data_IF_113514470375
#
_entry.id   IF_113514470375
#
_cell.length_a   1.000
_cell.length_b   1.000
_cell.length_c   1.000
_cell.angle_alpha   90.00
_cell.angle_beta   90.00
_cell.angle_gamma   90.00
#
_symmetry.space_group_name_H-M   'P 1'
#
loop_
_entity.id
_entity.type
_entity.pdbx_description
1 polymer ?
#
# COMPACT_ATOMS: atom_id res chain seq x y z
N UNK A 1 20.86 7.19 -11.93
CA UNK A 1 19.69 7.36 -11.47
C UNK A 1 19.40 8.39 -10.49
N UNK A 2 18.26 9.13 -10.51
CA UNK A 2 18.06 10.22 -9.54
C UNK A 2 16.89 9.37 -8.87
N UNK A 3 16.62 9.49 -7.22
CA UNK A 3 15.21 9.88 -6.53
C UNK A 3 15.86 11.12 -5.46
N UNK A 4 14.74 12.01 -5.88
CA UNK A 4 13.91 13.11 -5.01
C UNK A 4 13.59 12.60 -3.72
N UNK A 5 13.76 13.15 -2.77
CA UNK A 5 13.52 13.15 -1.11
C UNK A 5 12.31 14.40 -1.22
N UNK A 6 11.16 14.37 -0.95
CA UNK A 6 10.27 15.79 -0.73
C UNK A 6 9.31 15.47 0.54
N UNK A 7 9.43 16.64 1.06
CA UNK A 7 8.96 16.79 2.90
C UNK A 7 6.94 16.91 1.96
N UNK A 8 6.91 17.06 0.86
CA UNK A 8 5.50 17.38 0.01
C UNK A 8 4.44 16.40 0.21
N UNK A 9 5.43 15.30 0.49
CA UNK A 9 4.42 13.59 0.44
C UNK A 9 2.87 14.13 1.18
N UNK A 10 2.00 14.02 1.36
CA UNK A 10 0.41 14.10 1.70
C UNK A 10 0.44 13.08 2.75
N UNK A 11 0.51 13.30 3.86
CA UNK A 11 0.46 12.11 5.25
C UNK A 11 1.74 11.80 5.76
N UNK A 12 2.78 11.77 5.05
CA UNK A 12 3.95 11.14 5.26
C UNK A 12 4.37 11.90 6.38
N UNK A 13 5.29 10.74 7.46
CA UNK A 13 6.01 10.89 8.57
C UNK A 13 7.53 10.07 8.29
N UNK A 14 8.05 10.48 9.35
CA UNK A 14 9.48 9.87 10.05
C UNK A 14 9.57 8.78 9.46
N UNK A 15 8.67 7.80 10.16
CA UNK A 15 7.90 6.12 10.25
C UNK A 15 8.25 6.12 7.99
N UNK A 16 7.88 6.30 7.42
CA UNK A 16 7.43 6.52 6.05
C UNK A 16 9.03 6.38 5.67
N UNK A 17 9.74 7.86 5.69
CA UNK A 17 10.35 8.00 5.40
C UNK A 17 12.11 7.13 5.92
N UNK A 18 12.10 6.40 6.61
CA UNK A 18 12.85 5.94 7.17
C UNK A 18 13.31 4.46 6.81
N UNK A 19 11.64 3.81 6.48
CA UNK A 19 11.56 2.80 5.91
C UNK A 19 11.94 2.45 4.37
N UNK A 20 11.12 3.58 3.62
CA UNK A 20 12.07 4.02 2.50
C UNK A 20 12.75 4.16 2.17
N UNK A 21 13.67 5.31 2.65
CA UNK A 21 14.81 5.55 2.19
C UNK A 21 16.41 4.22 2.74
N UNK A 22 15.56 2.96 3.82
CA UNK A 22 16.32 1.84 4.22
C UNK A 22 16.73 0.85 2.47
N UNK A 23 15.87 0.89 2.23
CA UNK A 23 15.36 0.42 0.77
C UNK A 23 15.53 0.93 -0.68
N UNK A 24 15.58 1.75 -0.65
CA UNK A 24 16.70 3.15 -1.71
C UNK A 24 18.15 3.26 -1.46
N UNK A 25 18.86 3.04 0.08
CA UNK A 25 19.96 2.59 -0.01
C UNK A 25 20.55 1.33 -0.42
N UNK A 26 20.18 0.36 -0.29
CA UNK A 26 20.23 -1.20 -1.21
C UNK A 26 20.06 -0.78 -2.58
N UNK A 27 19.14 -0.49 -3.07
CA UNK A 27 19.25 -0.10 -4.35
C UNK A 27 20.38 0.68 -4.53
N UNK A 28 20.71 1.62 -3.94
CA UNK A 28 21.72 2.45 -4.61
C UNK A 28 23.41 2.08 -4.67
N UNK A 29 23.37 1.14 -3.16
CA UNK A 29 24.32 0.30 -3.11
C UNK A 29 24.51 -0.73 -4.38
N UNK A 30 23.77 -1.65 -4.31
CA UNK A 30 23.65 -2.37 -5.91
C UNK A 30 23.85 -1.57 -7.14
N UNK A 31 23.48 -0.47 -7.35
CA UNK A 31 24.06 -0.28 -8.81
C UNK A 31 25.14 0.37 -8.90
N UNK A 32 25.61 0.78 -7.64
CA UNK A 32 27.27 1.89 -7.42
C UNK A 32 28.21 0.43 -7.63
N UNK A 33 27.85 -0.79 -7.17
CA UNK A 33 28.90 -2.31 -7.29
C UNK A 33 28.56 -1.97 -9.11
N UNK A 34 27.47 -2.09 -10.03
CA UNK A 34 27.69 -2.10 -11.36
C UNK A 34 28.20 -1.38 -12.18
N UNK A 35 28.62 0.07 -10.88
CA UNK A 35 28.93 0.99 -11.70
C UNK A 35 28.53 1.67 -12.31
N UNK A 36 26.78 1.79 -11.75
CA UNK A 36 25.68 2.96 -11.81
C UNK A 36 25.56 3.80 -10.91
N UNK A 37 25.67 4.93 -11.40
CA UNK A 37 25.57 6.73 -10.57
C UNK A 37 24.48 6.51 -9.73
N UNK A 38 24.03 6.65 -8.54
CA UNK A 38 22.89 6.73 -8.00
C UNK A 38 22.92 8.36 -6.88
N UNK A 39 21.78 9.10 -7.03
CA UNK A 39 21.76 10.38 -6.47
C UNK A 39 20.42 10.20 -5.74
N UNK A 40 20.78 10.70 -4.60
CA UNK A 40 19.26 11.61 -3.54
C UNK A 40 19.65 13.03 -3.65
N UNK A 41 18.36 13.89 -4.31
CA UNK A 41 18.17 15.00 -4.00
C UNK A 41 16.94 15.43 -2.34
N UNK A 42 17.35 16.11 -2.66
CA UNK A 42 16.05 17.22 -1.86
C UNK A 42 15.86 18.18 -2.15
N UNK A 43 14.25 18.31 -2.23
CA UNK A 43 13.21 19.81 -2.35
C UNK A 43 12.36 19.03 -3.16
N UNK A 44 11.59 20.10 -3.91
CA UNK A 44 10.40 20.07 -4.75
C UNK A 44 10.78 18.83 -6.00
N UNK A 45 9.85 18.05 -6.61
CA UNK A 45 10.52 16.80 -7.01
C UNK A 45 10.22 17.53 -8.51
N UNK A 46 9.56 18.24 -8.96
CA UNK A 46 9.38 18.57 -10.43
C UNK A 46 10.93 19.36 -10.48
N UNK A 47 11.13 20.41 -10.28
CA UNK A 47 11.96 21.31 -9.96
C UNK A 47 13.19 20.33 -10.28
N UNK A 48 13.40 19.72 -9.02
CA UNK A 48 14.75 19.41 -9.02
C UNK A 48 15.02 18.33 -10.11
N UNK A 49 13.73 17.25 -10.50
CA UNK A 49 14.09 16.78 -11.95
C UNK A 49 14.24 17.21 -13.48
N UNK A 50 13.67 18.61 -13.29
CA UNK A 50 13.85 19.53 -14.71
C UNK A 50 15.07 20.01 -14.48
N UNK A 51 15.77 20.64 -13.12
CA UNK A 51 16.97 20.90 -13.28
C UNK A 51 18.18 20.25 -13.53
N UNK A 52 17.62 18.64 -13.16
CA UNK A 52 18.86 17.50 -13.35
C UNK A 52 18.68 17.34 -14.79
N UNK A 53 17.86 17.36 -15.40
CA UNK A 53 17.03 17.22 -16.43
C UNK A 53 17.82 18.00 -17.58
N UNK A 54 18.38 19.28 -17.42
CA UNK A 54 18.77 20.15 -18.49
C UNK A 54 19.30 19.75 -19.69
N UNK A 55 20.93 18.46 -19.56
CA UNK A 55 21.13 17.96 -20.33
C UNK A 55 20.84 16.67 -20.52
N UNK A 56 19.73 16.30 -20.15
CA UNK A 56 19.34 14.92 -20.94
C UNK A 56 18.51 14.57 -22.06
N UNK A 57 18.86 13.71 -22.39
CA UNK A 57 18.33 13.45 -23.53
C UNK A 57 16.65 12.81 -23.22
N UNK A 58 16.65 12.18 -22.22
CA UNK A 58 15.35 11.59 -21.90
C UNK A 58 15.09 11.36 -20.66
N UNK A 59 14.15 11.66 -19.96
CA UNK A 59 13.62 11.44 -18.38
C UNK A 59 12.97 10.42 -18.90
N UNK A 60 13.16 8.96 -17.97
CA UNK A 60 12.00 8.05 -17.73
C UNK A 60 12.00 7.78 -16.21
N UNK A 61 10.54 7.73 -15.70
CA UNK A 61 10.02 7.86 -14.91
C UNK A 61 8.83 6.68 -14.21
N UNK A 62 8.84 6.43 -12.94
CA UNK A 62 7.47 4.98 -12.49
C UNK A 62 6.16 5.99 -12.46
N UNK A 63 5.11 5.10 -13.07
CA UNK A 63 3.65 5.69 -13.31
C UNK A 63 2.52 5.65 -12.02
N UNK A 64 3.29 6.93 -11.37
CA UNK A 64 2.17 6.90 -10.13
C UNK A 64 0.58 6.83 -10.16
N UNK A 65 0.21 6.12 -9.14
CA UNK A 65 -1.83 6.61 -9.37
C UNK A 65 -2.44 7.25 -8.83
N UNK A 66 -1.87 7.78 -7.51
CA UNK A 66 -1.84 9.10 -6.65
C UNK A 66 -1.96 10.05 -7.57
N UNK A 67 -3.29 10.81 -6.65
CA UNK A 67 -3.30 12.44 -7.08
C UNK A 67 -1.93 13.20 -7.39
N UNK A 68 -1.03 13.28 -6.26
CA UNK A 68 0.28 14.33 -5.88
C UNK A 68 1.31 13.00 -7.16
N UNK A 69 1.36 11.98 -7.18
CA UNK A 69 2.05 11.34 -8.36
C UNK A 69 1.48 11.99 -9.66
N UNK A 70 -0.01 11.96 -10.06
CA UNK A 70 -0.25 12.34 -11.28
C UNK A 70 -0.28 13.84 -11.54
N UNK A 71 -0.12 14.45 -10.37
CA UNK A 71 0.52 16.29 -10.59
C UNK A 71 1.84 16.28 -10.63
N UNK A 72 2.95 15.77 -10.63
CA UNK A 72 4.06 15.65 -10.64
C UNK A 72 4.14 15.25 -12.04
N UNK A 73 3.72 14.49 -12.44
CA UNK A 73 3.82 13.86 -13.77
C UNK A 73 3.54 14.80 -14.17
N UNK A 74 2.56 15.13 -14.72
CA UNK A 74 1.40 16.05 -15.44
C UNK A 74 2.36 17.59 -15.36
N UNK A 75 2.78 18.03 -14.23
CA UNK A 75 3.72 19.41 -14.52
C UNK A 75 5.49 19.21 -15.00
N UNK A 76 5.80 18.01 -14.50
CA UNK A 76 7.36 17.21 -15.76
C UNK A 76 6.81 17.76 -16.92
N UNK A 77 6.17 16.57 -17.53
CA UNK A 77 5.98 16.45 -18.69
C UNK A 77 6.08 17.90 -19.30
N UNK A 78 5.36 18.69 -18.88
CA UNK A 78 5.59 20.32 -19.18
C UNK A 78 6.82 20.78 -19.26
N UNK A 79 7.42 20.90 -18.16
CA UNK A 79 8.63 21.38 -18.16
C UNK A 79 9.37 20.68 -18.57
N UNK A 80 9.67 19.41 -18.79
CA UNK A 80 10.79 18.37 -20.11
C UNK A 80 10.00 18.81 -21.79
N UNK A 81 8.98 19.41 -21.82
CA UNK A 81 8.71 19.50 -23.40
C UNK A 81 9.12 21.04 -23.89
N UNK A 82 9.31 22.03 -22.67
CA UNK A 82 9.70 23.35 -22.79
C UNK A 82 11.32 23.22 -23.00
N UNK A 83 12.29 22.19 -22.17
CA UNK A 83 13.51 21.98 -22.26
C UNK A 83 13.71 21.20 -23.28
N UNK A 84 12.70 20.82 -24.18
CA UNK A 84 13.47 19.66 -25.32
C UNK A 84 13.39 18.29 -24.74
N UNK A 85 13.37 17.90 -23.68
CA UNK A 85 13.81 16.71 -23.10
C UNK A 85 12.57 15.66 -23.44
N UNK A 86 12.92 14.58 -23.79
CA UNK A 86 12.05 13.56 -23.87
C UNK A 86 11.69 12.85 -22.35
N UNK A 87 10.38 12.64 -22.52
CA UNK A 87 9.47 11.82 -21.09
C UNK A 87 9.19 10.66 -21.60
N UNK A 88 9.45 9.23 -20.54
CA UNK A 88 8.59 8.20 -21.00
C UNK A 88 8.16 7.45 -19.50
N UNK A 89 6.98 7.58 -19.28
CA UNK A 89 6.56 6.78 -18.01
C UNK A 89 6.36 5.29 -18.01
N UNK A 90 7.36 5.02 -17.13
CA UNK A 90 6.84 3.14 -17.20
C UNK A 90 5.87 2.82 -15.98
N UNK A 91 4.89 1.98 -16.36
CA UNK A 91 3.95 1.21 -15.58
C UNK A 91 4.72 -0.07 -14.59
N UNK A 92 5.32 0.43 -13.47
CA UNK A 92 5.84 -0.76 -12.95
C UNK A 92 5.04 -1.32 -11.65
N UNK A 93 4.11 -1.15 -10.68
CA UNK A 93 3.79 -1.50 -9.70
C UNK A 93 2.56 -2.40 -10.21
N UNK A 94 1.68 -2.29 -11.25
CA UNK A 94 0.67 -3.22 -11.66
C UNK A 94 1.51 -4.75 -12.26
N UNK A 95 1.12 -6.25 -12.14
CA UNK A 95 1.35 -6.82 -13.27
C UNK A 95 0.57 -7.29 -14.60
N UNK A 96 -0.62 -6.08 -14.35
CA UNK A 96 -1.33 -6.54 -15.64
C UNK A 96 -1.67 -4.86 -15.69
N UNK A 97 -0.89 -3.51 -16.70
CA UNK A 97 -1.17 -2.37 -16.75
C UNK A 97 -2.87 -1.67 -16.58
N UNK A 98 -3.15 -1.10 -16.00
CA UNK A 98 -4.50 -0.90 -15.35
C UNK A 98 -4.93 -0.33 -16.70
N UNK A 99 -4.71 0.47 -17.28
CA UNK A 99 -5.30 1.05 -18.90
C UNK A 99 -5.73 -0.11 -19.68
N UNK A 100 -4.66 -1.49 -19.61
CA UNK A 100 -4.94 -3.09 -20.62
C UNK A 100 -6.06 -3.40 -19.96
N UNK A 101 -6.23 -3.32 -18.95
CA UNK A 101 -6.98 -4.08 -17.83
C UNK A 101 -8.67 -3.76 -18.18
N UNK A 102 -8.81 -2.30 -18.31
CA UNK A 102 -9.84 -1.60 -18.38
C UNK A 102 -9.72 0.07 -18.87
N UNK A 103 -11.17 0.46 -19.59
CA UNK A 103 -10.99 1.69 -19.80
C UNK A 103 -11.99 2.82 -18.47
N UNK A 104 -12.01 1.90 -17.63
CA UNK A 104 -13.00 2.76 -16.36
C UNK A 104 -12.64 1.91 -14.96
N UNK A 105 -13.35 2.71 -14.07
CA UNK A 105 -13.88 2.25 -13.00
C UNK A 105 -14.23 0.99 -12.64
N UNK A 106 -13.81 -0.26 -12.19
CA UNK A 106 -14.34 -1.42 -12.04
C UNK A 106 -15.38 -1.64 -10.40
N UNK A 107 -16.41 -1.90 -10.92
CA UNK A 107 -17.42 -1.84 -9.73
C UNK A 107 -16.93 -2.96 -8.23
N UNK A 108 -16.22 -3.83 -8.62
CA UNK A 108 -15.85 -4.91 -8.03
C UNK A 108 -14.63 -5.60 -8.23
N UNK A 109 -14.13 -6.94 -7.94
CA UNK A 109 -13.23 -7.80 -7.66
C UNK A 109 -13.87 -8.99 -8.73
N UNK A 110 -14.92 -8.90 -9.00
CA UNK A 110 -15.71 -9.98 -9.82
C UNK A 110 -15.24 -9.24 -11.38
N UNK A 111 -15.57 -8.07 -11.69
CA UNK A 111 -15.94 -7.15 -12.66
C UNK A 111 -14.34 -7.38 -13.14
N UNK A 112 -13.45 -6.77 -12.66
CA UNK A 112 -11.93 -6.71 -12.89
C UNK A 112 -11.29 -8.16 -12.89
N UNK A 113 -11.83 -9.10 -12.25
CA UNK A 113 -11.20 -10.69 -12.22
C UNK A 113 -11.29 -11.25 -13.41
N UNK A 114 -11.73 -10.98 -14.31
CA UNK A 114 -12.73 -11.48 -16.01
C UNK A 114 -11.51 -11.15 -16.74
N UNK A 115 -11.51 -9.29 -16.71
CA UNK A 115 -10.53 -9.29 -17.34
C UNK A 115 -8.88 -9.47 -17.09
N UNK A 116 -8.31 -9.51 -15.77
CA UNK A 116 -6.86 -9.71 -15.58
C UNK A 116 -6.61 -11.19 -15.91
N UNK A 117 -7.40 -11.80 -15.48
CA UNK A 117 -7.28 -13.35 -16.03
C UNK A 117 -7.48 -14.01 -17.30
N UNK A 118 -7.71 -13.08 -18.27
CA UNK A 118 -7.67 -13.29 -19.45
C UNK A 118 -6.22 -13.08 -20.16
N UNK A 119 -5.83 -11.88 -19.38
CA UNK A 119 -4.76 -11.32 -19.98
C UNK A 119 -3.21 -11.87 -19.09
N UNK A 120 -3.15 -12.07 -17.91
CA UNK A 120 -2.04 -12.68 -17.02
C UNK A 120 -1.48 -13.56 -18.22
N UNK A 121 -2.16 -14.96 -18.50
CA UNK A 121 -1.17 -15.83 -19.06
C UNK A 121 -0.10 -15.34 -20.40
N UNK A 122 -0.29 -13.81 -20.86
CA UNK A 122 0.83 -13.62 -21.20
C UNK A 122 1.48 -12.23 -20.86
N UNK A 123 1.27 -12.14 -19.43
CA UNK A 123 2.51 -11.10 -19.21
C UNK A 123 3.92 -11.82 -19.02
N UNK A 124 5.06 -11.54 -19.29
CA UNK A 124 6.17 -11.71 -19.12
C UNK A 124 6.62 -11.43 -17.81
N UNK A 125 6.99 -12.56 -17.02
CA UNK A 125 7.26 -12.62 -15.31
C UNK A 125 8.82 -12.62 -15.56
N UNK A 126 10.15 -12.72 -16.16
CA UNK A 126 11.60 -12.90 -16.29
C UNK A 126 11.59 -11.57 -16.10
N UNK A 127 12.66 -11.31 -15.47
CA UNK A 127 13.86 -9.85 -15.46
C UNK A 127 14.05 -9.98 -16.66
N UNK A 128 14.37 -8.59 -17.05
CA UNK A 128 15.00 -8.41 -18.41
C UNK A 128 16.95 -8.84 -17.77
N UNK A 129 17.32 -9.66 -18.73
CA UNK A 129 18.76 -10.09 -17.96
C UNK A 129 19.90 -9.31 -18.90
N UNK A 130 19.42 -8.43 -19.58
CA UNK A 130 20.85 -7.34 -20.26
C UNK A 130 21.94 -6.84 -19.50
N UNK A 131 23.14 -7.41 -19.70
CA UNK A 131 24.30 -6.69 -18.72
C UNK A 131 24.03 -4.85 -19.66
N UNK A 132 23.96 -4.46 -18.93
CA UNK A 132 24.22 -2.82 -19.60
C UNK A 132 25.55 -2.30 -19.02
N UNK A 133 26.33 -2.05 -19.93
CA UNK A 133 28.04 -1.50 -19.58
C UNK A 133 27.47 0.15 -19.08
N UNK A 134 28.07 0.38 -17.96
CA UNK A 134 27.61 1.35 -17.37
C UNK A 134 28.76 2.39 -18.39
N UNK A 135 28.11 4.07 -18.72
CA UNK A 135 28.97 4.70 -19.07
C UNK A 135 29.20 5.82 -19.03
N UNK A 136 30.60 6.08 -18.42
CA UNK A 136 31.21 7.45 -16.97
C UNK A 136 29.98 8.59 -17.25
N UNK A 137 29.39 8.79 -16.84
CA UNK A 137 28.73 10.06 -15.99
C UNK A 137 29.10 11.10 -15.64
N UNK A 138 28.90 12.29 -16.21
CA UNK A 138 29.34 13.48 -15.66
C UNK A 138 28.93 13.72 -14.46
N UNK A 139 29.80 14.25 -13.59
CA UNK A 139 29.08 14.76 -12.41
C UNK A 139 27.84 15.62 -11.94
N UNK A 140 26.84 15.21 -11.44
CA UNK A 140 25.53 16.02 -11.52
C UNK A 140 25.87 17.46 -11.29
N UNK A 141 25.86 18.81 -11.47
CA UNK A 141 25.85 20.48 -11.56
C UNK A 141 24.47 20.90 -10.91
N UNK A 142 23.95 20.90 -10.10
CA UNK A 142 22.70 21.34 -9.68
C UNK A 142 22.86 22.41 -8.26
N UNK A 143 22.04 23.33 -8.19
CA UNK A 143 22.24 24.07 -7.14
C UNK A 143 21.06 23.25 -5.88
N UNK A 144 20.72 22.38 -6.02
CA UNK A 144 19.92 21.25 -4.89
C UNK A 144 20.76 20.56 -4.16
N UNK A 145 20.67 20.40 -2.79
CA UNK A 145 21.25 19.19 -1.71
C UNK A 145 21.15 17.97 -2.83
N UNK A 146 22.40 17.39 -2.94
CA UNK A 146 22.36 16.01 -3.57
C UNK A 146 23.69 15.41 -2.66
N UNK A 147 23.23 13.88 -2.55
CA UNK A 147 24.00 13.43 -1.71
C UNK A 147 24.45 11.67 -2.79
N UNK A 148 25.66 11.85 -2.31
CA UNK A 148 26.17 10.16 -3.23
C UNK A 148 26.50 9.42 -2.19
N UNK A 149 26.52 7.95 -2.97
CA UNK A 149 26.43 7.11 -1.82
C UNK A 149 27.86 6.59 -1.94
N UNK A 150 29.08 7.33 -2.23
CA UNK A 150 30.42 6.43 -1.84
C UNK A 150 30.48 6.57 -0.18
N UNK A 151 30.81 5.39 -0.06
CA UNK A 151 31.61 4.99 1.32
C UNK A 151 30.75 5.88 2.34
N UNK A 152 29.87 6.07 2.46
CA UNK A 152 28.74 6.05 3.62
C UNK A 152 28.06 4.99 3.67
N UNK A 153 27.84 4.79 5.40
CA UNK A 153 26.51 4.03 5.75
C UNK A 153 24.86 4.61 5.61
N UNK A 154 23.56 3.99 6.09
CA UNK A 154 22.51 4.74 5.77
C UNK A 154 22.21 5.49 7.33
N UNK A 155 23.36 5.44 8.22
CA UNK A 155 22.93 6.78 8.98
C UNK A 155 23.25 7.99 8.67
N UNK A 156 24.13 7.86 7.74
CA UNK A 156 24.54 9.06 7.25
C UNK A 156 23.93 10.03 6.32
N UNK A 157 23.20 8.90 5.38
CA UNK A 157 22.19 9.29 4.13
C UNK A 157 20.70 9.84 5.40
N UNK A 158 20.44 8.98 6.47
CA UNK A 158 19.32 9.82 7.41
C UNK A 158 19.48 10.74 8.13
N UNK A 159 20.65 11.43 8.61
CA UNK A 159 21.20 12.65 9.16
C UNK A 159 21.04 13.45 8.12
N UNK A 160 21.60 13.65 6.99
CA UNK A 160 21.67 14.24 5.77
C UNK A 160 20.22 14.73 5.43
N UNK A 161 19.20 13.68 5.11
CA UNK A 161 17.64 13.78 4.58
C UNK A 161 17.46 14.77 5.87
N UNK A 162 17.06 14.67 6.78
CA UNK A 162 16.88 15.19 8.13
C UNK A 162 17.23 16.74 8.32
N UNK A 163 18.44 16.86 7.59
CA UNK A 163 19.84 18.40 7.84
C UNK A 163 18.37 19.30 6.59
N UNK A 164 17.77 18.71 5.62
CA UNK A 164 17.66 19.29 4.41
C UNK A 164 16.36 19.69 4.15
N UNK A 165 15.02 18.77 4.83
CA UNK A 165 14.00 18.20 4.61
C UNK A 165 13.31 18.98 6.22
N UNK A 166 11.88 19.60 6.13
CA UNK A 166 11.08 19.02 7.70
C UNK A 166 10.40 18.01 7.94
N UNK A 167 10.79 16.78 7.86
CA UNK A 167 10.07 15.47 7.66
C UNK A 167 8.95 15.95 9.49
N UNK A 168 7.61 14.79 9.20
CA UNK A 168 6.52 15.53 10.01
C UNK A 168 7.65 13.85 11.27
N UNK A 169 8.21 14.32 12.30
CA UNK A 169 8.76 13.51 13.41
C UNK A 169 7.59 12.73 14.86
N UNK A 170 6.58 13.13 14.28
CA UNK A 170 5.53 13.23 15.90
C UNK A 170 5.07 11.55 15.49
N UNK A 171 5.73 10.78 14.23
CA UNK A 171 4.88 9.05 14.65
C UNK A 171 6.82 8.44 14.05
N UNK A 172 7.36 8.40 15.66
CA UNK A 172 8.18 7.41 15.14
C UNK A 172 9.16 6.08 14.21
N UNK A 173 9.98 5.71 13.66
CA UNK A 173 9.87 4.75 13.14
C UNK A 173 9.45 3.42 13.52
N UNK A 174 9.55 2.55 12.95
CA UNK A 174 9.24 0.71 13.65
C UNK A 174 10.17 0.30 13.65
N UNK A 175 11.40 0.66 14.25
CA UNK A 175 12.81 -0.29 14.08
C UNK A 175 13.09 -2.15 13.77
N UNK A 176 11.87 -2.40 14.31
CA UNK A 176 12.06 -4.04 14.17
C UNK A 176 11.14 -3.97 12.96
N UNK A 177 10.96 -3.21 12.46
CA UNK A 177 10.75 -3.09 10.41
C UNK A 177 11.75 -2.51 9.87
N UNK A 178 12.44 -3.65 8.97
CA UNK A 178 13.72 -3.20 8.20
C UNK A 178 13.13 -3.23 7.26
N UNK A 179 13.52 -1.99 6.24
CA UNK A 179 12.95 -1.74 4.70
C UNK A 179 13.99 -2.41 3.75
N UNK A 180 14.30 -2.86 2.59
CA UNK A 180 14.88 -3.33 1.60
C UNK A 180 14.52 -4.61 1.41
N UNK A 181 14.91 -4.56 -0.08
CA UNK A 181 14.71 -6.11 -0.75
C UNK A 181 15.48 -7.02 -0.28
N UNK A 182 16.30 -7.03 0.48
CA UNK A 182 17.05 -8.22 1.43
C UNK A 182 15.75 -8.89 2.60
N UNK A 183 15.08 -8.10 3.43
CA UNK A 183 14.15 -8.30 4.45
C UNK A 183 12.89 -8.54 3.28
N UNK A 184 12.43 -7.97 2.90
CA UNK A 184 11.43 -8.48 1.33
C UNK A 184 11.39 -9.55 1.11
N UNK A 185 12.50 -9.95 0.76
CA UNK A 185 13.07 -11.64 0.26
C UNK A 185 12.85 -12.58 1.47
N UNK A 186 13.18 -12.22 2.36
CA UNK A 186 13.57 -12.56 3.86
C UNK A 186 11.69 -13.21 4.30
N UNK A 187 10.91 -12.09 4.08
CA UNK A 187 9.38 -12.37 4.69
C UNK A 187 8.47 -13.13 3.56
N UNK A 188 9.26 -13.05 1.82
CA UNK A 188 8.45 -13.44 0.87
C UNK A 188 8.65 -15.33 1.44
N UNK A 189 9.89 -15.32 1.50
CA UNK A 189 10.73 -16.42 1.40
C UNK A 189 9.91 -17.39 3.04
N UNK A 190 9.58 -16.85 4.14
CA UNK A 190 9.25 -17.66 5.39
C UNK A 190 7.55 -17.43 5.24
N UNK A 191 7.04 -16.74 4.58
CA UNK A 191 5.50 -16.84 4.37
C UNK A 191 5.28 -18.16 2.75
N UNK A 192 5.90 -18.27 2.15
CA UNK A 192 5.87 -19.24 0.94
C UNK A 192 6.03 -20.08 2.03
N UNK A 193 7.13 -20.81 2.37
CA UNK A 193 7.57 -21.96 2.88
C UNK A 193 6.67 -22.70 4.50
N UNK A 194 6.00 -21.17 5.25
CA UNK A 194 5.68 -21.79 6.39
C UNK A 194 4.22 -21.33 6.37
N UNK A 195 3.85 -20.30 5.42
CA UNK A 195 2.28 -19.68 5.90
C UNK A 195 1.10 -19.76 4.61
N UNK A 196 1.50 -20.30 3.71
CA UNK A 196 1.39 -20.21 1.96
C UNK A 196 0.00 -21.11 1.79
N UNK A 197 0.51 -21.96 2.54
CA UNK A 197 0.14 -22.90 2.52
C UNK A 197 -1.73 -23.04 4.07
N UNK A 198 -1.32 -22.61 4.73
CA UNK A 198 -2.54 -22.08 5.73
C UNK A 198 -3.78 -21.02 5.20
N UNK A 199 -2.61 -20.35 4.30
CA UNK A 199 -3.09 -18.77 4.30
C UNK A 199 -5.22 -18.81 3.93
N UNK A 200 -5.64 -20.01 3.21
CA UNK A 200 -6.85 -19.74 3.11
C UNK A 200 -8.09 -19.72 3.95
N UNK A 201 -7.41 -20.83 4.78
CA UNK A 201 -8.00 -21.28 6.26
C UNK A 201 -8.03 -20.15 7.73
N UNK A 202 -6.78 -19.55 7.45
CA UNK A 202 -6.01 -18.73 8.79
C UNK A 202 -5.97 -17.10 8.69
N UNK A 203 -5.94 -16.98 7.29
CA UNK A 203 -5.47 -15.48 7.16
C UNK A 203 -6.24 -14.56 7.93
N UNK A 204 -7.54 -14.82 8.31
CA UNK A 204 -8.93 -13.95 8.80
C UNK A 204 -8.77 -13.85 9.94
N UNK A 205 -8.04 -14.93 10.82
CA UNK A 205 -7.73 -14.80 12.39
C UNK A 205 -6.73 -14.15 12.60
N UNK A 206 -7.10 -13.44 13.52
CA UNK A 206 -6.07 -11.95 13.68
C UNK A 206 -5.01 -12.73 15.14
N UNK A 207 -5.42 -13.54 15.60
CA UNK A 207 -4.67 -14.18 16.78
C UNK A 207 -3.50 -14.57 16.48
N UNK A 208 -3.32 -14.89 15.15
CA UNK A 208 -2.68 -15.91 14.59
C UNK A 208 -1.63 -14.98 13.33
N UNK A 209 0.08 -15.45 13.26
CA UNK A 209 0.89 -14.71 12.62
C UNK A 209 0.39 -15.80 10.73
N UNK A 210 -0.43 -15.02 10.35
CA UNK A 210 -0.55 -16.12 8.54
C UNK A 210 -0.15 -15.07 7.32
N UNK A 211 -0.73 -13.87 7.65
CA UNK A 211 -0.30 -12.77 6.75
C UNK A 211 1.17 -12.85 6.29
N UNK A 212 1.61 -12.71 4.96
CA UNK A 212 2.75 -12.36 4.18
C UNK A 212 3.42 -11.02 5.12
N UNK A 213 3.21 -10.33 5.58
CA UNK A 213 3.68 -9.18 5.88
C UNK A 213 4.83 -8.12 4.63
N UNK A 214 3.86 -8.52 3.71
CA UNK A 214 4.64 -7.82 2.20
C UNK A 214 4.43 -6.51 1.66
N UNK A 215 3.05 -6.11 2.31
CA UNK A 215 2.58 -4.85 1.95
C UNK A 215 3.03 -3.60 2.12
N UNK A 216 3.99 -3.47 2.83
CA UNK A 216 5.08 -2.07 3.39
C UNK A 216 5.63 -2.25 2.06
N UNK A 217 6.38 -3.84 1.46
CA UNK A 217 7.74 -3.31 0.97
C UNK A 217 6.91 -3.24 -0.38
N UNK A 218 6.06 -3.84 -0.88
CA UNK A 218 5.03 -3.43 -2.10
C UNK A 218 5.05 -2.13 -2.52
N UNK A 219 4.12 -1.76 -1.01
CA UNK A 219 4.14 0.06 -1.83
C UNK A 219 5.41 1.03 -1.34
N UNK A 220 6.50 0.43 -1.30
CA UNK A 220 7.59 1.10 -1.54
C UNK A 220 8.27 0.81 -2.83
N UNK A 221 7.96 -0.19 -3.42
CA UNK A 221 8.91 -0.94 -4.45
C UNK A 221 9.73 -1.93 -3.69
N UNK A 222 9.95 -1.75 -2.88
CA UNK A 222 11.27 -3.11 -2.83
C UNK A 222 10.81 -4.23 -2.88
N UNK A 223 10.31 -4.80 -3.80
CA UNK A 223 9.73 -6.24 -4.13
C UNK A 223 8.83 -5.98 -4.53
N UNK A 224 8.88 -6.56 -6.19
CA UNK A 224 7.47 -6.22 -7.26
C UNK A 224 6.54 -7.85 -6.93
N UNK A 225 5.30 -7.31 -7.51
CA UNK A 225 4.50 -8.04 -7.38
C UNK A 225 4.78 -9.41 -8.17
N UNK A 226 5.11 -9.12 -9.45
CA UNK A 226 5.71 -9.65 -10.59
C UNK A 226 6.71 -10.80 -9.75
N UNK A 227 7.83 -10.42 -9.11
CA UNK A 227 8.81 -11.21 -8.27
C UNK A 227 8.21 -11.88 -7.69
N UNK A 228 6.96 -11.82 -6.95
CA UNK A 228 6.27 -12.60 -5.87
C UNK A 228 5.71 -14.08 -6.56
N UNK A 229 4.89 -13.49 -7.52
CA UNK A 229 4.32 -14.63 -8.09
C UNK A 229 5.36 -16.00 -8.83
N UNK A 230 5.89 -14.99 -9.54
CA UNK A 230 7.15 -15.78 -9.95
C UNK A 230 7.87 -16.91 -9.12
N UNK A 231 8.27 -16.39 -7.85
CA UNK A 231 8.92 -17.40 -6.52
C UNK A 231 7.79 -17.83 -6.15
N UNK A 232 6.53 -18.01 -5.99
CA UNK A 232 5.44 -19.14 -6.04
C UNK A 232 5.41 -20.02 -7.14
N UNK A 233 4.89 -19.54 -8.13
CA UNK A 233 5.07 -20.99 -9.53
C UNK A 233 5.82 -21.38 -9.77
N UNK A 234 7.84 -20.99 -9.32
CA UNK A 234 8.62 -21.71 -9.51
C UNK A 234 8.64 -22.88 -8.27
N UNK A 235 8.48 -22.11 -7.32
CA UNK A 235 8.71 -23.20 -6.04
C UNK A 235 7.30 -24.37 -6.25
N UNK A 236 6.14 -24.10 -6.82
CA UNK A 236 5.03 -25.27 -6.72
C UNK A 236 4.78 -25.70 -8.24
N UNK A 237 5.71 -25.70 -9.29
CA UNK A 237 6.05 -26.09 -10.34
C UNK A 237 4.00 -25.77 -11.12
N UNK A 238 3.75 -24.47 -10.86
CA UNK A 238 3.19 -23.68 -11.64
C UNK A 238 3.02 -23.02 -13.08
N UNK A 239 2.47 -23.14 -13.58
CA UNK A 239 2.23 -21.86 -14.32
C UNK A 239 1.27 -20.63 -14.39
N UNK A 240 1.96 -19.68 -15.51
CA UNK A 240 0.64 -18.59 -15.27
C UNK A 240 -0.67 -19.00 -15.48
N UNK A 241 -0.73 -19.54 -16.66
CA UNK A 241 -1.83 -19.96 -17.56
C UNK A 241 -2.78 -20.91 -16.36
N UNK A 242 -2.02 -21.78 -15.11
CA UNK A 242 -2.62 -22.37 -14.32
C UNK A 242 -3.19 -21.30 -13.27
N UNK A 243 -2.28 -20.67 -12.72
CA UNK A 243 -2.75 -19.41 -11.72
C UNK A 243 -4.13 -19.18 -12.11
N UNK A 244 -4.39 -18.43 -13.39
CA UNK A 244 -5.26 -17.84 -14.20
C UNK A 244 -6.60 -18.72 -14.03
N UNK A 245 -6.69 -19.90 -14.21
CA UNK A 245 -7.41 -20.93 -14.11
C UNK A 245 -7.84 -20.74 -12.99
N UNK A 246 -6.88 -21.19 -11.80
CA UNK A 246 -7.55 -21.13 -10.36
C UNK A 246 -8.50 -19.64 -9.73
N UNK A 247 -7.70 -18.74 -10.40
CA UNK A 247 -8.21 -17.40 -10.14
C UNK A 247 -9.84 -17.60 -11.03
N UNK A 248 -9.95 -18.10 -11.92
CA UNK A 248 -11.30 -17.73 -12.88
C UNK A 248 -12.43 -18.99 -11.78
N UNK A 249 -11.72 -19.64 -11.72
CA UNK A 249 -12.95 -20.84 -10.97
C UNK A 249 -12.52 -21.36 -9.72
N UNK A 250 -12.43 -20.53 -8.44
CA UNK A 250 -12.07 -20.47 -7.20
C UNK A 250 -12.97 -21.91 -6.28
N UNK A 251 -14.13 -22.55 -7.07
CA UNK A 251 -14.82 -23.75 -6.42
C UNK A 251 -14.05 -24.74 -6.89
N UNK A 252 -13.03 -25.00 -8.49
CA UNK A 252 -12.37 -26.28 -8.70
C UNK A 252 -10.88 -26.02 -8.40
N UNK A 253 -10.31 -25.46 -7.26
CA UNK A 253 -8.88 -25.30 -7.06
C UNK A 253 -8.81 -26.54 -6.35
N UNK A 254 -7.53 -26.97 -6.76
CA UNK A 254 -7.44 -28.35 -5.40
C UNK A 254 -6.81 -27.35 -4.03
N UNK A 255 -7.37 -28.55 -3.07
CA UNK A 255 -6.82 -27.92 -1.47
C UNK A 255 -5.15 -28.05 -1.62
N UNK A 256 -4.38 -28.44 -2.53
CA UNK A 256 -3.13 -28.33 -2.68
C UNK A 256 -2.51 -26.74 -2.84
N UNK A 257 -3.17 -26.29 -3.57
CA UNK A 257 -2.77 -24.85 -4.27
C UNK A 257 -4.05 -23.72 -3.34
N UNK A 258 -5.10 -24.14 -2.90
CA UNK A 258 -5.89 -23.27 -2.17
C UNK A 258 -5.44 -21.79 -1.53
N UNK A 259 -4.07 -22.33 -0.72
CA UNK A 259 -3.27 -21.26 -0.29
C UNK A 259 -2.81 -20.06 -1.45
N UNK A 260 -2.48 -20.54 -2.76
CA UNK A 260 -2.43 -20.29 -3.75
C UNK A 260 -3.01 -19.48 -3.91
N UNK A 261 -4.32 -19.60 -4.53
CA UNK A 261 -5.18 -19.16 -5.21
C UNK A 261 -5.97 -17.94 -4.63
N UNK A 262 -5.99 -18.22 -3.06
CA UNK A 262 -6.28 -17.21 -2.03
C UNK A 262 -5.30 -15.81 -1.76
N UNK A 263 -3.91 -15.98 -1.94
CA UNK A 263 -3.15 -15.50 -1.93
C UNK A 263 -3.19 -14.40 -3.28
N UNK A 264 -3.22 -15.07 -4.74
CA UNK A 264 -3.06 -14.47 -5.74
C UNK A 264 -4.29 -13.88 -6.03
N UNK A 265 -5.52 -14.18 -4.82
CA UNK A 265 -6.44 -13.12 -5.87
C UNK A 265 -6.44 -12.00 -4.35
N UNK A 266 -5.76 -11.69 -3.37
CA UNK A 266 -5.51 -10.70 -2.80
C UNK A 266 -4.25 -9.74 -3.39
N UNK A 267 -3.15 -10.46 -3.97
CA UNK A 267 -2.12 -9.48 -4.68
C UNK A 267 -2.48 -9.19 -5.87
N UNK A 268 -3.09 -10.00 -6.88
CA UNK A 268 -3.29 -9.40 -8.25
C UNK A 268 -4.74 -8.93 -8.12
N UNK A 269 -5.84 -9.63 -8.23
CA UNK A 269 -7.48 -9.34 -7.94
C UNK A 269 -7.74 -7.56 -7.44
N UNK A 270 -7.33 -8.04 -6.09
CA UNK A 270 -7.69 -7.25 -5.19
C UNK A 270 -6.54 -5.70 -5.35
N UNK A 271 -5.52 -5.66 -5.54
CA UNK A 271 -4.74 -5.16 -5.20
C UNK A 271 -5.12 -4.15 -6.58
N UNK A 272 -4.91 -4.85 -7.96
CA UNK A 272 -5.04 -4.17 -9.55
C UNK A 272 -7.00 -3.39 -9.35
N UNK A 273 -7.36 -4.32 -8.45
CA UNK A 273 -8.59 -3.29 -8.36
C UNK A 273 -8.47 -1.75 -7.59
N UNK A 274 -7.72 -1.82 -6.72
CA UNK A 274 -7.05 -0.35 -6.01
C UNK A 274 -6.68 0.50 -6.98
N UNK A 275 -5.57 0.03 -7.48
CA UNK A 275 -5.09 0.86 -8.93
C UNK A 275 -6.25 0.87 -9.62
N UNK A 276 -6.85 0.35 -10.22
CA UNK A 276 -7.70 0.79 -11.11
C UNK A 276 -8.78 2.08 -10.85
N UNK A 277 -9.18 1.44 -9.54
CA UNK A 277 -9.89 2.75 -8.40
C UNK A 277 -9.20 4.11 -8.27
N UNK A 278 -8.16 4.19 -8.16
CA UNK A 278 -7.18 5.64 -7.51
C UNK A 278 -6.97 6.31 -9.00
N UNK A 279 -6.89 5.04 -10.36
CA UNK A 279 -6.76 5.73 -11.70
C UNK A 279 -8.06 6.21 -12.27
N UNK A 280 -9.04 5.81 -12.37
CA UNK A 280 -10.53 6.42 -12.65
C UNK A 280 -10.92 7.13 -11.90
N UNK A 281 -10.92 6.95 -10.56
CA UNK A 281 -11.88 7.58 -9.29
C UNK A 281 -10.63 9.09 -8.84
N UNK A 282 -11.36 10.17 -9.45
CA UNK A 282 -10.94 11.62 -9.50
C UNK A 282 -11.63 11.60 -7.62
N UNK A 283 -12.03 10.73 -6.96
CA UNK A 283 -12.51 11.50 -5.55
C UNK A 283 -11.85 10.22 -4.46
N UNK A 284 -10.96 9.47 -4.90
CA UNK A 284 -10.41 8.09 -3.96
C UNK A 284 -10.38 8.00 -2.90
N UNK A 285 -9.97 9.77 -2.51
CA UNK A 285 -9.48 10.05 -1.34
C UNK A 285 -10.02 10.74 -0.17
N UNK A 286 -11.16 10.61 -0.77
CA UNK A 286 -12.92 11.76 -0.31
C UNK A 286 -13.95 10.33 0.20
N UNK A 287 -14.50 10.83 0.84
CA UNK A 287 -16.08 10.18 1.10
C UNK A 287 -17.07 10.44 0.01
N UNK A 288 -16.70 11.16 -1.14
CA UNK A 288 -17.38 11.40 -2.71
C UNK A 288 -16.94 10.03 -3.73
N UNK A 289 -16.40 9.55 -2.90
CA UNK A 289 -15.85 8.00 -4.36
C UNK A 289 -16.43 7.43 -3.98
N UNK A 290 -17.61 7.07 -2.46
CA UNK A 290 -18.62 6.03 -2.53
C UNK A 290 -19.47 5.71 -3.31
N UNK A 291 -20.35 5.01 -3.65
CA UNK A 291 -21.26 4.57 -4.73
C UNK A 291 -22.58 5.01 -4.13
N UNK A 292 -23.44 5.80 -4.94
CA UNK A 292 -24.36 6.40 -4.22
C UNK A 292 -25.69 5.67 -3.46
N UNK A 293 -25.76 4.29 -3.45
CA UNK A 293 -26.04 3.63 -2.66
C UNK A 293 -25.88 3.47 -1.34
N UNK A 294 -24.57 3.19 -0.94
CA UNK A 294 -23.92 3.50 0.47
C UNK A 294 -24.01 4.81 1.13
N UNK A 295 -23.63 6.20 0.15
CA UNK A 295 -23.88 7.70 0.98
C UNK A 295 -25.27 7.75 1.41
N UNK A 296 -26.15 7.30 0.38
CA UNK A 296 -27.72 7.23 0.87
C UNK A 296 -28.18 6.87 1.83
N UNK A 297 -27.65 5.88 2.11
CA UNK A 297 -28.17 4.94 3.38
C UNK A 297 -27.82 5.22 4.65
N UNK A 298 -26.50 5.68 4.55
CA UNK A 298 -25.54 6.78 5.58
C UNK A 298 -26.19 7.45 6.09
N UNK A 299 -26.63 8.96 4.70
CA UNK A 299 -27.20 9.93 5.60
C UNK A 299 -28.72 9.80 6.38
N UNK A 300 -29.11 8.61 5.72
CA UNK A 300 -30.75 8.58 6.11
C UNK A 300 -30.47 7.85 7.66
N UNK A 301 -29.63 7.64 7.92
CA UNK A 301 -29.18 7.39 9.26
C UNK A 301 -28.06 8.57 10.43
N UNK A 302 -28.43 9.30 9.29
CA UNK A 302 -27.71 10.80 10.24
C UNK A 302 -28.88 10.81 11.78
N UNK A 303 -29.74 10.68 11.60
CA UNK A 303 -30.85 11.17 12.77
C UNK A 303 -30.85 9.95 14.21
N UNK A 304 -29.94 9.07 13.57
CA UNK A 304 -29.89 7.93 14.56
C UNK A 304 -28.80 8.30 15.68
N UNK A 305 -29.35 7.88 17.00
CA UNK A 305 -29.30 7.98 18.01
C UNK A 305 -27.41 7.07 18.56
N UNK A 306 -26.60 7.53 18.57
CA UNK A 306 -24.77 7.47 18.95
C UNK A 306 -24.46 7.23 20.21
N UNK A 307 -24.55 6.04 20.47
CA UNK A 307 -24.47 5.94 22.53
C UNK A 307 -22.70 6.45 22.99
N UNK A 308 -21.89 6.69 22.39
CA UNK A 308 -20.51 6.86 22.47
C UNK A 308 -20.35 7.99 21.15
N UNK A 309 -19.49 8.82 21.77
CA UNK A 309 -18.68 9.50 20.81
C UNK A 309 -16.68 9.41 21.89
N UNK A 310 -15.55 9.77 20.48
CA UNK A 310 -14.54 9.75 20.63
C UNK A 310 -13.81 10.98 19.93
N UNK A 311 -13.19 11.95 20.73
CA UNK A 311 -12.14 12.72 20.15
C UNK A 311 -10.79 12.09 19.43
N UNK A 312 -10.55 12.73 18.05
CA UNK A 312 -9.33 12.37 17.61
C UNK A 312 -7.95 11.54 18.35
N UNK A 313 -7.98 12.66 19.34
CA UNK A 313 -6.91 12.70 20.68
C UNK A 313 -6.84 11.11 21.63
N UNK A 314 -8.47 10.76 21.52
CA UNK A 314 -8.71 9.56 22.69
C UNK A 314 -8.75 8.41 21.62
N UNK A 315 -9.15 8.33 20.33
CA UNK A 315 -8.67 7.52 19.31
C UNK A 315 -7.15 7.29 18.91
N UNK A 316 -6.78 8.28 18.93
CA UNK A 316 -4.93 7.96 18.93
C UNK A 316 -4.30 7.48 20.21
N UNK A 317 -5.16 7.98 21.24
CA UNK A 317 -4.22 7.52 23.12
C UNK A 317 -4.92 5.93 23.07
N UNK A 318 -6.12 5.42 21.88
CA UNK A 318 -6.82 3.90 22.33
C UNK A 318 -7.73 4.10 23.51
N UNK A 319 -7.99 4.95 23.76
CA UNK A 319 -9.24 5.07 24.68
C UNK A 319 -10.64 5.02 24.84
N UNK A 320 -10.61 3.96 23.90
CA UNK A 320 -12.32 4.36 23.80
C UNK A 320 -12.79 3.18 25.08
N UNK A 321 -14.37 2.55 25.17
CA UNK A 321 -15.20 1.14 25.53
C UNK A 321 -14.61 0.22 25.04
N UNK A 322 -14.21 -0.15 23.27
CA UNK A 322 -14.21 -1.28 22.63
C UNK A 322 -12.85 -1.78 23.02
N UNK A 323 -12.25 -2.49 23.78
CA UNK A 323 -10.90 -3.08 24.34
C UNK A 323 -10.26 -3.95 22.75
N UNK A 324 -10.92 -4.33 21.58
CA UNK A 324 -10.64 -5.00 20.55
C UNK A 324 -9.90 -3.65 19.77
N UNK A 325 -10.67 -2.87 19.82
CA UNK A 325 -10.75 -1.57 19.00
C UNK A 325 -9.26 -0.91 18.96
N UNK A 326 -8.96 -0.70 20.47
CA UNK A 326 -7.71 -0.15 20.84
C UNK A 326 -7.18 -1.01 20.83
N UNK A 327 -7.07 -2.89 20.69
CA UNK A 327 -6.07 -2.71 20.45
C UNK A 327 -5.39 -2.85 19.16
N UNK A 328 -6.52 -2.95 17.73
CA UNK A 328 -6.59 -3.05 16.47
C UNK A 328 -5.27 -1.71 16.50
N UNK A 329 -6.06 -0.28 16.67
CA UNK A 329 -5.19 0.57 16.90
C UNK A 329 -3.79 0.73 17.28
N UNK A 330 -3.62 0.03 18.95
CA UNK A 330 -2.46 -0.24 19.13
C UNK A 330 -1.17 -0.95 18.74
N UNK A 331 -1.70 -2.08 17.85
CA UNK A 331 -0.87 -2.70 16.99
C UNK A 331 -0.41 -2.07 15.99
N UNK A 332 -1.36 -1.09 15.15
CA UNK A 332 -1.09 -0.29 14.10
C UNK A 332 0.10 0.83 14.83
N UNK A 333 -0.22 1.35 15.69
CA UNK A 333 1.06 2.44 16.25
C UNK A 333 1.94 1.64 16.32
N UNK A 334 2.50 0.85 17.15
CA UNK A 334 3.43 0.13 17.38
C UNK A 334 4.53 -0.85 16.45
N UNK A 335 3.47 -1.52 15.63
CA UNK A 335 4.50 -2.32 14.31
C UNK A 335 3.88 -1.52 12.80
N UNK A 336 3.48 -0.24 12.96
CA UNK A 336 3.21 0.03 11.45
C UNK A 336 2.16 -0.62 10.52
N UNK A 337 1.83 -1.72 11.52
CA UNK A 337 0.44 -2.90 10.55
C UNK A 337 -0.03 -2.95 11.58
N UNK A 338 -1.45 -3.33 11.16
CA UNK A 338 -3.18 -3.77 11.41
C UNK A 338 -3.15 -5.00 10.59
N UNK A 339 -3.88 -6.35 11.35
CA UNK A 339 -3.88 -7.10 11.06
C UNK A 339 -5.40 -6.85 9.91
N UNK A 340 -5.47 -7.63 9.06
CA UNK A 340 -6.32 -7.18 8.21
C UNK A 340 -8.04 -7.26 8.06
N UNK A 341 -8.26 -8.35 9.20
CA UNK A 341 -9.46 -8.22 9.50
C UNK A 341 -10.04 -7.39 10.65
N UNK A 342 -9.59 -7.20 11.44
CA UNK A 342 -9.04 -5.94 12.11
C UNK A 342 -9.04 -4.78 11.81
N UNK A 343 -8.36 -4.45 10.35
CA UNK A 343 -8.53 -3.04 10.30
C UNK A 343 -10.25 -3.00 9.26
N UNK A 344 -11.19 -3.92 8.87
CA UNK A 344 -11.97 -3.78 8.79
C UNK A 344 -13.49 -3.71 9.46
N UNK A 345 -12.54 -4.16 11.15
CA UNK A 345 -13.68 -4.26 12.20
C UNK A 345 -13.32 -2.67 13.26
N UNK A 346 -12.20 -2.28 12.92
CA UNK A 346 -11.76 -1.25 13.54
C UNK A 346 -12.33 0.10 12.54
N UNK A 347 -12.07 -0.16 11.23
CA UNK A 347 -13.04 1.13 10.36
C UNK A 347 -14.47 1.27 10.93
N UNK A 348 -14.99 0.21 10.54
CA UNK A 348 -16.45 0.25 10.94
C UNK A 348 -16.92 0.57 12.13
N UNK A 349 -15.88 0.52 13.36
CA UNK A 349 -16.46 0.92 14.44
C UNK A 349 -16.83 2.71 14.37
N UNK A 350 -15.99 3.37 13.74
CA UNK A 350 -15.78 4.86 13.93
C UNK A 350 -17.21 5.33 13.36
N UNK A 351 -17.70 4.69 11.91
CA UNK A 351 -19.54 4.71 11.97
C UNK A 351 -20.47 5.10 13.21
N UNK A 352 -20.14 4.29 14.50
CA UNK A 352 -20.57 3.88 15.38
C UNK A 352 -20.78 5.10 16.37
N UNK A 353 -19.26 5.88 16.19
CA UNK A 353 -18.72 6.87 17.47
C UNK A 353 -18.77 8.49 16.48
N UNK A 354 -19.14 8.72 15.37
CA UNK A 354 -18.86 9.98 14.72
C UNK A 354 -20.00 10.42 14.19
N UNK A 355 -20.63 11.71 14.37
CA UNK A 355 -21.21 12.46 14.37
C UNK A 355 -21.99 12.02 12.64
N UNK A 356 -21.03 12.32 11.96
CA UNK A 356 -21.57 11.67 10.29
C UNK A 356 -20.60 10.49 9.73
N UNK A 357 -20.82 10.40 8.92
CA UNK A 357 -19.96 9.26 7.78
C UNK A 357 -18.96 10.16 7.07
N UNK A 358 -18.64 11.01 6.93
CA UNK A 358 -17.56 11.71 6.69
C UNK A 358 -16.61 12.20 7.33
N UNK A 359 -17.09 12.75 8.55
CA UNK A 359 -16.51 12.85 9.79
C UNK A 359 -15.77 11.47 9.86
N UNK A 360 -16.35 10.49 9.56
CA UNK A 360 -15.84 8.72 10.15
C UNK A 360 -14.92 8.86 9.35
N UNK A 361 -14.87 8.88 7.81
CA UNK A 361 -14.06 8.66 7.11
C UNK A 361 -13.18 9.25 7.07
N UNK A 362 -13.01 10.37 7.38
CA UNK A 362 -11.78 11.49 7.12
C UNK A 362 -10.67 11.25 8.30
N UNK A 363 -11.36 10.65 9.81
CA UNK A 363 -10.54 10.26 10.69
C UNK A 363 -9.92 8.83 10.60
N UNK A 364 -11.09 7.68 9.60
CA UNK A 364 -10.00 6.49 9.24
C UNK A 364 -8.84 6.76 8.73
N UNK A 365 -9.13 7.50 7.43
CA UNK A 365 -8.03 8.56 6.87
C UNK A 365 -6.35 8.75 7.53
N UNK A 366 -7.09 9.91 7.99
CA UNK A 366 -6.12 10.17 8.66
C UNK A 366 -5.38 9.10 9.58
N UNK A 367 -5.95 8.28 10.39
CA UNK A 367 -5.65 7.26 11.28
C UNK A 367 -4.98 5.91 10.60
N UNK A 368 -5.12 5.83 9.26
CA UNK A 368 -4.37 5.07 8.62
C UNK A 368 -3.34 5.49 8.10
N UNK A 369 -3.39 6.97 7.35
CA UNK A 369 -2.01 7.05 6.66
C UNK A 369 -0.79 7.55 7.84
N UNK A 370 -1.47 8.11 8.96
CA UNK A 370 -0.25 8.57 9.96
C UNK A 370 -0.04 7.33 10.58
N UNK A 371 -0.15 5.78 10.73
CA UNK A 371 0.42 5.16 11.44
C UNK A 371 0.86 3.65 10.79
N UNK A 372 -0.10 2.98 9.58
CA UNK A 372 0.45 2.66 8.50
C UNK A 372 1.18 2.57 8.02
N UNK A 373 2.21 1.51 8.35
CA UNK A 373 3.67 1.80 6.94
C UNK A 373 3.38 1.54 5.55
N UNK A 374 2.31 0.95 4.94
CA UNK A 374 1.65 1.08 4.00
C UNK A 374 0.58 1.81 3.68
N UNK A 375 0.53 2.81 5.02
CA UNK A 375 -0.51 4.10 4.58
C UNK A 375 -0.70 4.79 3.22
N UNK A 376 -1.33 5.42 2.42
CA UNK A 376 -1.36 6.27 1.44
C UNK A 376 -1.41 5.16 0.20
N UNK A 377 -1.43 4.02 -0.25
CA UNK A 377 -1.44 3.05 -0.73
C UNK A 377 -2.79 2.97 -1.77
N UNK A 378 -2.48 2.81 -2.84
CA UNK A 378 -4.20 2.42 -3.22
C UNK A 378 -4.55 1.48 -2.58
N UNK A 379 -4.00 0.73 -2.30
CA UNK A 379 -4.45 -0.47 -1.38
C UNK A 379 -5.55 0.20 -0.06
N UNK A 380 -4.68 1.01 0.29
CA UNK A 380 -5.14 1.77 1.62
C UNK A 380 -6.85 2.43 1.79
N UNK A 381 -6.32 3.02 0.35
CA UNK A 381 -7.70 4.07 0.14
C UNK A 381 -8.73 2.99 -0.39
N UNK A 382 -8.78 2.08 -0.89
CA UNK A 382 -10.01 0.92 -1.32
C UNK A 382 -10.21 0.36 -0.22
N UNK A 383 -9.31 0.11 0.70
CA UNK A 383 -9.28 -0.94 2.03
C UNK A 383 -10.45 0.42 3.01
N UNK A 384 -10.47 1.53 3.03
CA UNK A 384 -10.76 2.50 3.86
C UNK A 384 -12.05 2.87 3.17
N UNK A 385 -12.18 2.91 1.97
CA UNK A 385 -13.75 3.14 0.81
C UNK A 385 -14.54 1.84 1.37
N UNK A 386 -13.43 1.06 1.25
CA UNK A 386 -14.78 -0.25 1.42
C UNK A 386 -15.46 -0.76 3.34
N UNK A 387 -14.67 -0.05 3.99
CA UNK A 387 -15.74 -0.03 4.97
C UNK A 387 -16.81 0.75 4.93
N UNK A 388 -17.27 1.73 4.08
CA UNK A 388 -18.43 2.34 4.05
C UNK A 388 -19.05 1.85 2.66
N UNK A 389 -18.76 0.97 2.23
CA UNK A 389 -19.57 0.07 0.77
C UNK A 389 -18.45 0.35 -0.56
N UNK A 390 -17.75 0.53 -0.63
CA UNK A 390 -17.04 0.65 -2.03
C UNK A 390 -16.67 -1.04 -2.16
N UNK A 391 -17.10 -1.13 -3.52
CA UNK A 391 -16.69 -2.37 -3.91
C UNK A 391 -17.73 -3.72 -2.98
N UNK A 392 -18.68 -3.67 -2.61
CA UNK A 392 -19.21 -4.35 -1.74
C UNK A 392 -21.08 -4.01 -2.12
N UNK A 393 -21.67 -5.16 -1.76
CA UNK A 393 -23.05 -4.76 -1.86
C UNK A 393 -24.03 -4.59 -0.87
N UNK A 394 -25.39 -3.71 -0.66
CA UNK A 394 -25.98 -3.86 0.10
C UNK A 394 -26.37 -4.98 0.84
N UNK A 395 -26.31 -4.54 2.58
CA UNK A 395 -26.45 -5.67 3.27
C UNK A 395 -27.80 -5.40 3.81
N UNK A 396 -28.27 -6.16 4.88
CA UNK A 396 -29.63 -6.19 5.94
C UNK A 396 -29.62 -4.44 6.50
N UNK A 397 -30.23 -3.74 6.36
CA UNK A 397 -30.74 -2.65 7.29
C UNK A 397 -30.39 -2.33 8.60
N UNK A 398 -29.63 -1.39 9.09
CA UNK A 398 -29.05 -1.82 10.47
C UNK A 398 -28.99 -0.06 11.08
N UNK A 399 -29.68 0.38 12.25
CA UNK A 399 -29.02 1.32 13.08
C UNK A 399 -27.88 1.88 12.63
N UNK A 400 -27.60 3.43 12.09
CA UNK A 400 -26.62 3.98 11.87
C UNK A 400 -25.67 3.58 10.82
N UNK A 401 -25.81 2.52 10.51
CA UNK A 401 -24.85 1.55 9.26
C UNK A 401 -25.68 1.38 7.96
N UNK A 402 -27.03 1.40 8.16
CA UNK A 402 -28.06 1.57 6.99
C UNK A 402 -27.53 0.12 6.32
N UNK A 403 -27.61 -0.02 5.08
CA UNK A 403 -27.39 -1.33 4.67
C UNK A 403 -25.69 -1.05 4.28
N UNK A 404 -24.54 -0.45 4.75
CA UNK A 404 -23.24 -1.01 4.90
C UNK A 404 -22.74 -1.98 5.28
N UNK A 405 -21.88 -3.10 5.32
CA UNK A 405 -22.19 -4.15 6.03
C UNK A 405 -21.53 -3.94 7.60
N UNK A 406 -22.37 -4.47 8.74
CA UNK A 406 -22.03 -4.49 9.97
C UNK A 406 -21.05 -5.58 10.49
N UNK A 407 -20.11 -4.96 11.44
CA UNK A 407 -19.37 -5.44 12.69
C UNK A 407 -19.41 -5.46 13.96
N UNK A 408 -19.06 -6.45 14.99
CA UNK A 408 -19.79 -5.96 16.38
C UNK A 408 -18.50 -7.30 16.72
N UNK A 409 -18.12 -6.65 17.98
CA UNK A 409 -17.36 -7.46 19.03
C UNK A 409 -17.48 -8.90 19.35
N UNK A 410 -18.77 -8.92 19.42
CA UNK A 410 -19.63 -10.58 19.99
C UNK A 410 -18.88 -11.27 18.05
N UNK A 411 -19.17 -10.44 17.05
CA UNK A 411 -19.19 -11.36 15.85
C UNK A 411 -17.55 -11.87 15.95
N UNK A 412 -16.93 -10.92 16.33
CA UNK A 412 -14.93 -11.58 16.47
C UNK A 412 -15.39 -12.57 17.41
N UNK A 413 -15.61 -12.39 18.61
CA UNK A 413 -15.17 -13.32 19.77
C UNK A 413 -16.17 -14.84 19.34
N UNK A 414 -17.24 -14.21 18.55
CA UNK A 414 -17.83 -15.93 17.80
C UNK A 414 -16.92 -16.79 16.89
N UNK A 415 -15.93 -15.82 16.59
CA UNK A 415 -15.24 -16.45 14.94
C UNK A 415 -13.74 -17.08 15.82
N UNK A 416 -13.49 -15.98 16.44
CA UNK A 416 -11.93 -16.16 17.23
C UNK A 416 -11.50 -15.71 18.30
N UNK A 417 -10.50 -16.82 18.68
CA UNK A 417 -9.94 -16.45 19.95
C UNK A 417 -9.36 -14.59 20.42
N UNK A 418 -10.00 -14.18 20.34
CA UNK A 418 -9.87 -12.26 21.14
C UNK A 418 -9.44 -12.35 22.39
N UNK A 419 -9.15 -12.99 23.46
CA UNK A 419 -8.25 -13.23 24.25
C UNK A 419 -6.73 -13.44 23.77
N UNK A 420 -6.68 -14.64 23.24
CA UNK A 420 -5.37 -14.46 22.35
C UNK A 420 -4.90 -13.62 21.29
N UNK A 421 -5.79 -12.57 20.78
CA UNK A 421 -5.25 -11.41 20.03
C UNK A 421 -4.84 -10.41 20.89
N UNK A 422 -5.94 -10.05 21.96
CA UNK A 422 -4.91 -8.73 23.04
C UNK A 422 -3.94 -9.31 23.50
N UNK A 423 -3.41 -10.46 24.12
CA UNK A 423 -2.49 -11.19 24.94
C UNK A 423 -1.19 -10.79 23.73
N UNK A 424 -1.65 -11.11 22.05
CA UNK A 424 -0.31 -11.00 21.32
C UNK A 424 -0.46 -9.16 20.84
N UNK A 425 -1.30 -8.56 21.30
CA UNK A 425 -1.20 -7.12 20.83
C UNK A 425 -0.48 -6.21 21.87
N UNK A 426 -1.09 -6.69 23.67
CA UNK A 426 -0.76 -6.16 24.77
C UNK A 426 -0.24 -7.11 25.79
N UNK A 427 0.82 -7.45 25.85
CA UNK A 427 1.55 -8.31 26.55
C UNK A 427 1.94 -8.12 27.88
N UNK A 428 2.46 -6.50 28.30
CA UNK A 428 2.63 -6.44 29.36
C UNK A 428 1.20 -5.73 30.23
N UNK A 429 0.09 -6.06 29.89
CA UNK A 429 -1.12 -5.38 30.81
C UNK A 429 -1.72 -6.15 31.34
N UNK A 430 -0.84 -6.78 31.91
CA UNK A 430 -1.66 -7.83 33.23
C UNK A 430 -1.21 -7.19 34.98
#
# INVERSE_FOLDING_TARGET
VLFVVSDDVPDANSRHYYFMLQGLWEVATALHKQGISFYFACGEVVEVVAAVAEDALEVVADHGYLRFQRQWRTELATKLSEQSTAYTEIETEAIVPVTQVSDKEEYSAATIRRKIVRLLPGVDLEPDTEVYKPVSIPNIRVNYPVYNVENTGFPSLWKWVNQHLKLDDSVAPVLAMQGGATAAKGKMHDFTMHKLALYQHQRNNPALDIQSGLSPYLHFGQISAMEIVQHILRNEGVSLGDLSLMLSNKRSVSPRYAGIASFAEELIIRRELSFNFCHYNPYYDTFSCLPAWAKATMLDHLPDIREEHYSLDRLEQCDTSDVYWNAAQMEMMQTGKMHNYMRMYWGKRLLAWCDSPEDAYQILLYLNNRYEQDGRDPNAYAGIAWCFGKHDRPWMNRKIYGMVRYMNAAGLERKYDMDAYLQKVTPDKR
#
